data_IF_449209280701
#
_entry.id   IF_449209280701
#
_cell.length_a   1.000
_cell.length_b   1.000
_cell.length_c   1.000
_cell.angle_alpha   90.00
_cell.angle_beta   90.00
_cell.angle_gamma   90.00
#
_symmetry.space_group_name_H-M   'P 1'
#
loop_
_entity.id
_entity.type
_entity.pdbx_description
1 polymer ?
#
# COMPACT_ATOMS: atom_id res chain seq x y z
N UNK A 1 -4.24 10.63 -13.72
CA UNK A 1 -2.57 10.89 -14.14
C UNK A 1 -2.02 10.30 -13.39
N UNK A 2 -1.29 11.09 -11.82
CA UNK A 2 -0.79 10.84 -10.75
C UNK A 2 -1.30 9.50 -10.09
N UNK A 3 -2.80 8.70 -10.31
CA UNK A 3 -2.68 8.27 -9.44
C UNK A 3 -2.21 6.72 -10.59
N UNK A 4 -2.60 6.91 -11.90
CA UNK A 4 -1.85 6.01 -12.92
C UNK A 4 -0.64 5.78 -12.70
N UNK A 5 0.10 6.88 -12.34
CA UNK A 5 1.60 6.42 -11.83
C UNK A 5 1.68 5.62 -10.64
N UNK A 6 1.05 5.92 -9.69
CA UNK A 6 1.41 5.83 -8.42
C UNK A 6 1.03 3.83 -8.43
N UNK A 7 -0.23 3.80 -9.08
CA UNK A 7 -0.79 2.02 -9.14
C UNK A 7 0.88 1.40 -9.89
N UNK A 8 1.04 2.05 -11.24
CA UNK A 8 2.05 1.30 -11.80
C UNK A 8 3.58 1.48 -10.78
N UNK A 9 4.06 2.35 -10.29
CA UNK A 9 5.08 1.78 -9.09
C UNK A 9 4.75 0.93 -8.27
N UNK A 10 3.15 0.94 -7.32
CA UNK A 10 3.08 -0.06 -6.92
C UNK A 10 2.87 -1.97 -7.51
N UNK A 11 2.58 -1.91 -8.85
CA UNK A 11 2.46 -3.04 -9.21
C UNK A 11 3.86 -3.50 -9.59
N UNK A 12 5.19 -2.60 -10.00
CA UNK A 12 6.30 -2.72 -10.29
C UNK A 12 7.00 -3.24 -8.82
N UNK A 13 6.87 -2.91 -7.84
CA UNK A 13 7.13 -2.96 -6.57
C UNK A 13 6.50 -4.47 -6.36
N UNK A 14 5.33 -4.76 -6.63
CA UNK A 14 4.77 -6.27 -6.24
C UNK A 14 5.37 -7.13 -7.44
N UNK A 15 5.77 -7.04 -8.41
CA UNK A 15 6.96 -7.61 -9.22
C UNK A 15 8.19 -8.13 -8.76
N UNK A 16 8.99 -6.75 -8.44
CA UNK A 16 10.18 -6.92 -7.79
C UNK A 16 10.09 -8.14 -6.21
N UNK A 17 9.14 -7.65 -5.83
CA UNK A 17 9.34 -8.65 -4.07
C UNK A 17 8.67 -10.08 -4.52
N UNK A 18 8.12 -10.30 -6.10
CA UNK A 18 8.39 -11.76 -5.98
C UNK A 18 9.88 -12.38 -6.22
N UNK A 19 10.85 -11.22 -6.07
CA UNK A 19 12.16 -11.92 -6.56
C UNK A 19 13.54 -11.38 -5.85
N UNK A 20 13.20 -10.25 -4.93
CA UNK A 20 13.72 -10.23 -3.63
C UNK A 20 13.19 -9.14 -2.60
N UNK A 21 14.08 -9.66 -1.05
CA UNK A 21 12.95 -8.86 0.06
C UNK A 21 13.35 -6.99 -0.58
N UNK A 22 12.25 -6.75 0.68
CA UNK A 22 11.39 -5.11 0.29
C UNK A 22 13.08 -4.76 0.75
N UNK A 23 14.20 -4.62 1.50
CA UNK A 23 14.94 -3.47 1.86
C UNK A 23 16.08 -4.11 0.80
N UNK A 24 16.37 -4.66 -0.25
CA UNK A 24 16.58 -4.98 -1.22
C UNK A 24 16.56 -4.21 -2.50
N UNK A 25 15.56 -3.62 -2.32
CA UNK A 25 14.59 -2.70 -3.63
C UNK A 25 14.91 -1.38 -3.45
N UNK A 26 15.58 -0.93 -4.38
CA UNK A 26 16.32 0.38 -4.17
C UNK A 26 14.80 1.37 -5.13
N UNK A 27 14.84 2.18 -5.39
CA UNK A 27 14.11 3.52 -6.16
C UNK A 27 14.51 3.08 -7.47
N UNK A 28 15.68 3.27 -8.23
CA UNK A 28 15.89 2.94 -9.25
C UNK A 28 15.77 1.70 -9.78
N UNK A 29 15.87 0.68 -9.09
CA UNK A 29 15.18 -0.46 -9.66
C UNK A 29 13.83 -0.70 -9.61
N UNK A 30 12.90 0.00 -8.98
CA UNK A 30 11.41 0.40 -9.20
C UNK A 30 11.26 1.02 -10.53
N UNK A 31 11.99 2.60 -10.20
CA UNK A 31 11.53 3.54 -11.70
C UNK A 31 12.43 2.53 -13.33
N UNK A 32 13.33 2.12 -12.82
CA UNK A 32 13.61 0.85 -14.10
C UNK A 32 12.70 -0.12 -14.56
N UNK A 33 12.44 -0.50 -13.69
CA UNK A 33 11.34 -1.79 -14.11
C UNK A 33 9.69 -1.20 -14.63
N UNK A 34 9.50 0.35 -13.88
CA UNK A 34 8.45 0.72 -14.09
C UNK A 34 8.40 2.12 -15.36
N UNK A 35 9.19 1.71 -15.68
CA UNK A 35 9.45 2.54 -17.21
C UNK A 35 9.24 4.78 -16.93
N UNK A 36 9.84 4.84 -15.66
CA UNK A 36 10.16 6.48 -14.95
C UNK A 36 10.79 6.65 -14.42
N UNK A 37 10.98 8.14 -14.83
CA UNK A 37 12.63 8.57 -14.22
C UNK A 37 12.58 8.80 -12.93
N UNK A 38 13.73 8.93 -11.58
CA UNK A 38 13.58 8.98 -10.21
C UNK A 38 12.89 10.47 -9.99
N UNK A 39 13.20 11.35 -10.35
CA UNK A 39 12.10 12.37 -10.20
C UNK A 39 10.62 12.26 -10.20
N UNK A 40 10.24 11.06 -11.07
CA UNK A 40 8.59 11.19 -10.86
C UNK A 40 8.53 10.48 -9.60
N UNK A 41 9.67 9.37 -9.70
CA UNK A 41 9.38 8.86 -8.22
C UNK A 41 9.22 9.50 -7.08
N UNK A 42 10.63 10.20 -6.95
CA UNK A 42 10.19 11.70 -5.50
C UNK A 42 9.18 12.81 -5.76
N UNK A 43 8.62 12.68 -7.06
CA UNK A 43 7.49 13.71 -6.98
C UNK A 43 5.90 13.17 -5.94
N UNK A 44 6.01 11.71 -6.28
CA UNK A 44 5.18 11.43 -5.20
C UNK A 44 5.24 10.79 -4.00
N UNK A 45 6.48 10.14 -3.94
CA UNK A 45 6.99 9.44 -2.69
C UNK A 45 8.25 9.76 -2.36
N UNK A 46 8.23 9.71 -0.58
CA UNK A 46 9.61 10.69 -0.31
C UNK A 46 10.61 9.16 -0.45
N UNK A 47 9.98 7.73 0.07
CA UNK A 47 11.37 6.59 -0.31
C UNK A 47 10.02 5.72 -0.37
N UNK A 48 10.60 4.92 -0.57
CA UNK A 48 9.72 3.12 -1.04
C UNK A 48 8.87 2.78 0.60
N UNK A 49 9.18 3.15 1.36
CA UNK A 49 8.35 3.08 2.62
C UNK A 49 6.99 4.18 2.37
N UNK A 50 7.47 4.87 2.31
CA UNK A 50 6.27 5.54 1.71
C UNK A 50 5.00 5.54 0.58
N UNK A 51 5.99 4.48 -0.25
CA UNK A 51 5.00 4.23 -1.69
C UNK A 51 4.33 2.69 -1.05
N UNK A 52 4.71 1.87 0.14
CA UNK A 52 4.20 0.50 0.48
C UNK A 52 2.67 1.56 1.45
N UNK A 53 3.47 2.22 2.19
CA UNK A 53 2.54 3.15 2.85
C UNK A 53 1.16 3.72 2.48
N UNK A 54 1.17 4.14 0.99
CA UNK A 54 0.46 4.81 0.46
C UNK A 54 -0.79 3.31 -0.50
N UNK A 55 0.40 2.22 -0.48
CA UNK A 55 -0.33 1.19 -1.58
C UNK A 55 -1.81 -0.09 -0.40
N UNK A 56 -0.82 0.01 0.69
CA UNK A 56 -1.76 -0.28 2.29
C UNK A 56 -3.17 0.02 2.20
N UNK A 57 -2.91 1.59 2.18
CA UNK A 57 -4.11 2.10 2.35
C UNK A 57 -5.02 2.37 1.21
N UNK A 58 -4.62 2.26 -0.14
CA UNK A 58 -5.47 2.45 -1.11
C UNK A 58 -6.08 0.99 -1.72
N UNK A 59 -5.34 -0.12 -0.92
CA UNK A 59 -5.91 -1.38 -1.09
C UNK A 59 -7.18 -1.07 0.10
N UNK A 60 -7.00 -0.89 1.38
CA UNK A 60 -7.83 -0.82 2.16
C UNK A 60 -8.93 -0.08 1.61
N UNK A 61 -9.09 1.51 1.48
CA UNK A 61 -9.58 2.53 0.77
C UNK A 61 -10.56 1.58 -0.47
N UNK A 62 -10.29 1.19 -1.10
CA UNK A 62 -10.89 0.07 -1.93
C UNK A 62 -11.66 -1.05 -1.78
N UNK A 63 -11.39 -1.87 -0.78
CA UNK A 63 -12.24 -2.87 0.23
C UNK A 63 -13.17 -2.26 0.64
N UNK A 64 -13.29 -1.64 0.98
CA UNK A 64 -14.32 -0.22 1.51
C UNK A 64 -14.84 0.78 0.89
N UNK A 65 -14.60 0.59 -0.46
CA UNK A 65 -15.75 1.46 -1.52
C UNK A 65 -16.89 1.09 -0.87
N UNK A 66 -18.19 1.63 -0.71
CA UNK A 66 -19.23 1.62 -0.76
C UNK A 66 -19.58 0.96 0.61
N UNK A 67 -18.69 0.91 1.78
CA UNK A 67 -19.01 0.52 2.57
C UNK A 67 -18.93 1.29 4.25
N UNK A 68 -18.95 2.71 4.13
CA UNK A 68 -18.82 3.87 5.24
C UNK A 68 -19.79 3.96 5.93
N UNK A 69 -20.63 3.50 5.86
CA UNK A 69 -21.93 3.38 7.23
C UNK A 69 -21.80 2.88 7.99
N UNK A 70 -22.24 3.56 9.45
CA UNK A 70 -22.42 3.13 10.90
C UNK A 70 -22.78 1.91 10.68
N UNK A 71 -23.79 1.12 9.98
CA UNK A 71 -24.80 -0.22 10.07
C UNK A 71 -23.61 -1.05 9.06
N UNK A 72 -22.48 -0.75 8.04
CA UNK A 72 -22.02 -1.96 7.04
C UNK A 72 -20.21 -1.51 8.22
N UNK A 73 -19.68 -1.07 8.78
CA UNK A 73 -18.32 -0.90 9.14
C UNK A 73 -17.70 -2.70 9.67
N UNK A 74 -18.93 -3.22 10.17
CA UNK A 74 -18.49 -4.73 10.53
C UNK A 74 -18.26 -5.97 8.98
N UNK A 75 -19.18 -5.51 7.95
CA UNK A 75 -18.50 -5.99 6.47
C UNK A 75 -17.69 -5.30 5.51
N UNK A 76 -17.62 -3.69 6.23
CA UNK A 76 -16.02 -3.42 5.76
C UNK A 76 -14.68 -4.29 6.11
N UNK A 77 -15.02 -4.30 7.67
CA UNK A 77 -13.95 -4.67 8.63
C UNK A 77 -13.40 -6.33 7.34
N UNK A 78 -14.40 -7.13 7.47
CA UNK A 78 -14.14 -8.40 6.34
C UNK A 78 -13.57 -8.28 5.34
N UNK A 79 -13.98 -7.28 4.44
CA UNK A 79 -13.78 -7.35 3.53
C UNK A 79 -12.15 -6.60 3.13
N UNK A 80 -12.06 -5.88 4.16
CA UNK A 80 -9.95 -5.22 4.47
C UNK A 80 -9.39 -6.77 4.83
N UNK A 81 -10.19 -7.52 5.60
CA UNK A 81 -9.35 -8.71 5.76
C UNK A 81 -9.34 -9.60 5.04
N UNK A 82 -10.20 -9.95 3.31
CA UNK A 82 -10.28 -10.71 2.47
C UNK A 82 -9.33 -9.53 1.86
N UNK A 83 -9.17 -8.84 1.52
CA UNK A 83 -8.53 -8.15 0.60
C UNK A 83 -6.81 -8.38 1.53
N UNK A 84 -6.07 -8.51 2.48
CA UNK A 84 -5.05 -8.73 2.67
C UNK A 84 -5.07 -10.42 2.63
N UNK A 85 -5.86 -10.76 2.76
CA UNK A 85 -5.61 -12.35 2.32
C UNK A 85 -5.38 -12.65 0.45
N UNK A 86 -5.80 -12.05 0.34
CA UNK A 86 -5.89 -12.20 -1.26
C UNK A 86 -4.77 -11.62 -1.74
N UNK A 87 -3.69 -10.56 -1.06
CA UNK A 87 -2.48 -9.93 -1.86
C UNK A 87 -1.25 -10.90 -0.14
N UNK A 88 -1.77 -11.95 0.01
CA UNK A 88 -0.75 -12.48 0.52
C UNK A 88 0.46 -12.39 0.89
N UNK A 89 1.29 -12.67 -0.31
CA UNK A 89 2.52 -12.70 -0.45
C UNK A 89 3.20 -11.22 -0.48
N UNK A 90 2.30 -10.49 -1.02
CA UNK A 90 2.75 -8.94 -0.30
C UNK A 90 2.78 -8.49 0.49
N UNK A 91 2.01 -8.58 1.63
CA UNK A 91 1.84 -8.14 2.84
C UNK A 91 2.47 -9.40 3.74
N UNK A 92 3.18 -10.32 3.59
CA UNK A 92 3.79 -11.15 4.27
C UNK A 92 5.40 -10.48 3.76
N UNK A 93 5.79 -10.52 2.63
CA UNK A 93 6.86 -9.79 2.41
C UNK A 93 7.67 -8.44 2.55
N UNK A 94 6.34 -7.72 2.76
CA UNK A 94 5.99 -6.19 3.56
C UNK A 94 6.17 -6.53 5.12
N UNK A 95 5.61 -7.08 5.43
CA UNK A 95 5.51 -7.20 7.22
C UNK A 95 7.23 -7.96 7.44
N UNK A 96 7.65 -9.14 7.07
CA UNK A 96 9.21 -9.43 7.04
C UNK A 96 10.44 -8.35 7.10
N UNK A 97 10.13 -7.38 6.14
CA UNK A 97 10.89 -6.71 5.41
C UNK A 97 11.30 -5.16 6.31
N UNK A 98 9.58 -4.78 6.77
CA UNK A 98 9.53 -3.27 7.23
C UNK A 98 9.58 -3.21 8.65
N UNK A 99 9.76 -2.34 9.40
CA UNK A 99 9.88 -2.24 10.61
C UNK A 99 8.91 -1.64 11.37
N UNK A 100 9.19 -2.12 12.87
CA UNK A 100 7.49 -2.20 13.40
C UNK A 100 6.70 -0.94 13.32
N UNK A 101 7.74 0.31 13.59
CA UNK A 101 7.22 1.53 13.99
C UNK A 101 6.83 2.03 12.51
N UNK A 102 7.09 1.38 11.06
CA UNK A 102 6.01 1.73 9.85
C UNK A 102 5.00 1.15 10.02
N UNK A 103 4.85 -0.59 10.47
CA UNK A 103 3.41 -0.90 10.48
C UNK A 103 2.68 -0.16 11.87
N UNK A 104 3.42 0.06 12.59
CA UNK A 104 2.64 0.77 13.23
C UNK A 104 1.79 2.20 12.89
N UNK A 105 2.50 3.00 12.09
CA UNK A 105 2.38 3.87 11.07
C UNK A 105 1.25 4.10 10.59
N UNK A 106 1.06 3.12 9.84
CA UNK A 106 0.58 2.38 9.10
C UNK A 106 -1.36 1.76 9.49
N UNK A 107 -0.85 1.30 10.48
CA UNK A 107 -2.29 0.84 11.24
C UNK A 107 -2.81 1.93 11.78
N UNK A 108 -2.20 2.83 12.11
CA UNK A 108 -3.00 4.07 12.63
C UNK A 108 -3.24 4.90 11.69
N UNK A 109 -2.89 4.98 10.58
CA UNK A 109 -3.38 5.95 9.28
C UNK A 109 -4.99 5.26 9.20
N UNK A 110 -4.59 4.06 8.90
CA UNK A 110 -5.18 3.03 8.25
C UNK A 110 -6.42 2.83 8.96
N UNK A 111 -6.62 2.89 10.67
CA UNK A 111 -7.88 3.16 11.35
C UNK A 111 -8.01 4.55 11.40
N UNK A 112 -7.61 5.63 11.35
CA UNK A 112 -7.95 6.90 11.45
C UNK A 112 -9.15 7.17 10.33
N UNK A 113 -8.28 7.10 9.02
CA UNK A 113 -9.14 6.75 7.82
C UNK A 113 -10.34 6.10 7.81
N UNK A 114 -10.29 5.14 8.22
CA UNK A 114 -11.63 4.04 8.62
C UNK A 114 -12.93 4.73 9.44
N UNK A 115 -12.79 5.25 10.55
CA UNK A 115 -13.06 6.39 12.15
C UNK A 115 -13.55 7.28 11.24
N UNK A 116 -13.07 8.30 10.31
CA UNK A 116 -13.49 9.27 9.50
C UNK A 116 -14.40 8.68 8.37
N UNK A 117 -14.26 7.82 8.06
CA UNK A 117 -15.49 7.26 6.85
C UNK A 117 -16.68 6.94 7.32
N UNK A 118 -16.78 6.60 8.45
CA UNK A 118 -18.17 6.40 9.51
C UNK A 118 -18.47 6.91 10.10
N UNK A 119 -17.74 8.11 10.56
CA UNK A 119 -18.27 9.56 10.90
C UNK A 119 -19.33 10.01 9.97
#
# INVERSE_FOLDING_TARGET
MSQMTKRALVASLKDLLAEKPLDKITVTDLTEHCGVNRMTFYYHFKDIYDLVEWACIESATRALAGQKTYDTWQQGFLQILQAVQKDKVFVTKVYHSISREHIENYLYRLTYDLMIGVV
#
